data_IF_033878239919
#
_entry.id   IF_033878239919
#
_cell.length_a   1.000
_cell.length_b   1.000
_cell.length_c   1.000
_cell.angle_alpha   90.00
_cell.angle_beta   90.00
_cell.angle_gamma   90.00
#
_symmetry.space_group_name_H-M   'P 1'
#
loop_
_entity.id
_entity.type
_entity.pdbx_description
1 polymer ?
#
# COMPACT_ATOMS: atom_id res chain seq x y z
N UNK A 1 -20.50 -4.23 1.36
CA UNK A 1 -19.54 -5.22 1.59
C UNK A 1 -18.05 -4.96 1.18
N UNK A 2 -17.53 -4.22 0.11
CA UNK A 2 -16.31 -3.19 0.13
C UNK A 2 -15.34 -2.74 0.76
N UNK A 3 -16.04 -2.51 2.14
CA UNK A 3 -15.41 -1.87 3.18
C UNK A 3 -14.42 -2.83 4.10
N UNK A 4 -15.56 -4.07 4.35
CA UNK A 4 -15.38 -5.33 5.39
C UNK A 4 -14.18 -5.66 4.45
N UNK A 5 -14.07 -5.80 3.23
CA UNK A 5 -13.08 -6.50 2.52
C UNK A 5 -11.65 -5.63 2.58
N UNK A 6 -11.81 -4.46 2.16
CA UNK A 6 -10.64 -3.78 2.32
C UNK A 6 -9.90 -3.70 3.47
N UNK A 7 -10.99 -3.45 4.51
CA UNK A 7 -10.50 -3.82 5.80
C UNK A 7 -9.37 -4.81 6.36
N UNK A 8 -10.23 -5.98 5.91
CA UNK A 8 -9.39 -7.57 5.82
C UNK A 8 -8.50 -7.52 5.40
N UNK A 9 -8.29 -7.02 4.03
CA UNK A 9 -6.88 -6.69 3.08
C UNK A 9 -5.97 -6.12 3.69
N UNK A 10 -5.82 -5.59 4.24
CA UNK A 10 -5.00 -4.58 5.27
C UNK A 10 -4.79 -4.95 7.01
N UNK A 11 -5.75 -5.76 7.34
CA UNK A 11 -5.67 -6.00 8.93
C UNK A 11 -4.56 -7.49 9.27
N UNK A 12 -5.53 -7.86 8.21
CA UNK A 12 -4.66 -9.27 8.45
C UNK A 12 -3.57 -9.81 8.21
N UNK A 13 -2.58 -8.86 7.24
CA UNK A 13 -1.17 -8.75 7.09
C UNK A 13 -0.85 -7.85 8.40
N UNK A 14 -1.02 -7.15 9.14
CA UNK A 14 -0.51 -6.55 10.36
C UNK A 14 -0.52 -7.35 11.20
N UNK A 15 -1.93 -7.93 11.66
CA UNK A 15 -2.19 -9.30 12.49
C UNK A 15 -0.73 -10.40 12.45
N UNK A 16 -1.00 -10.95 10.71
CA UNK A 16 -0.14 -11.87 11.06
C UNK A 16 2.04 -11.57 11.51
N UNK A 17 2.00 -10.25 10.93
CA UNK A 17 3.49 -9.68 11.33
C UNK A 17 3.85 -9.76 12.95
N UNK A 18 2.47 -9.08 13.69
CA UNK A 18 2.90 -9.25 15.09
C UNK A 18 2.69 -10.96 15.84
N UNK A 19 2.00 -11.45 15.35
CA UNK A 19 1.75 -13.29 15.94
C UNK A 19 2.48 -14.12 15.12
N UNK A 20 3.13 -13.75 14.24
CA UNK A 20 4.23 -15.09 13.53
C UNK A 20 5.63 -15.05 14.01
N UNK A 21 6.41 -15.67 13.55
CA UNK A 21 7.83 -15.67 13.66
C UNK A 21 8.61 -13.98 13.29
N UNK A 22 9.50 -13.89 14.42
CA UNK A 22 10.31 -12.96 13.86
C UNK A 22 10.64 -12.11 12.24
N UNK A 23 10.06 -11.00 11.97
CA UNK A 23 10.34 -10.94 10.32
C UNK A 23 12.11 -10.35 10.46
N UNK A 24 12.51 -10.27 9.41
CA UNK A 24 13.54 -10.19 8.88
C UNK A 24 13.80 -8.80 8.03
N UNK A 25 13.65 -7.61 9.00
CA UNK A 25 13.22 -6.40 8.27
C UNK A 25 14.16 -5.33 9.61
N UNK A 26 15.00 -4.91 8.24
CA UNK A 26 16.52 -4.32 9.15
C UNK A 26 16.49 -2.86 9.42
N UNK A 27 14.54 -2.18 9.50
CA UNK A 27 14.52 -1.23 9.72
C UNK A 27 13.43 -0.94 10.62
N UNK A 28 13.92 -2.08 11.44
CA UNK A 28 12.81 -1.65 12.86
C UNK A 28 14.18 -2.39 14.16
N UNK A 29 14.13 -1.08 14.56
CA UNK A 29 15.08 -1.93 15.99
C UNK A 29 14.26 -3.33 16.71
N UNK A 30 15.05 -3.99 17.48
CA UNK A 30 14.53 -4.71 18.11
C UNK A 30 13.20 -5.05 18.70
N UNK A 31 13.08 -3.81 19.21
CA UNK A 31 11.59 -3.38 20.87
C UNK A 31 10.38 -3.14 19.57
N UNK A 32 10.97 -2.66 18.71
CA UNK A 32 9.76 -1.51 17.98
C UNK A 32 8.57 -3.20 17.89
N UNK A 33 8.30 -4.23 18.05
CA UNK A 33 7.12 -5.12 18.00
C UNK A 33 7.13 -5.44 19.25
N UNK A 34 5.87 -5.82 19.78
CA UNK A 34 5.29 -6.72 21.14
C UNK A 34 5.78 -8.00 20.06
N UNK A 35 6.58 -8.77 20.94
CA UNK A 35 6.55 -10.14 20.51
C UNK A 35 5.09 -10.94 21.14
N UNK A 36 4.23 -10.95 20.04
CA UNK A 36 2.80 -11.64 20.71
C UNK A 36 3.30 -13.37 19.92
N UNK A 37 4.31 -13.62 18.75
CA UNK A 37 4.05 -14.63 18.05
C UNK A 37 4.60 -16.08 19.82
N UNK A 38 4.96 -15.78 20.95
CA UNK A 38 5.18 -16.80 22.35
C UNK A 38 3.68 -17.50 22.36
N UNK A 39 2.74 -16.25 22.14
CA UNK A 39 1.48 -16.98 22.64
C UNK A 39 0.54 -17.60 21.78
N UNK A 40 0.72 -17.69 20.43
CA UNK A 40 0.22 -18.53 19.57
C UNK A 40 1.57 -19.36 19.45
N UNK A 41 2.31 -19.78 19.76
CA UNK A 41 3.37 -21.02 19.05
C UNK A 41 2.93 -22.22 18.85
N UNK A 42 1.68 -22.86 18.90
CA UNK A 42 1.03 -24.13 19.39
C UNK A 42 0.18 -24.41 18.44
N UNK A 43 -0.18 -23.48 17.43
CA UNK A 43 -1.51 -23.85 16.12
C UNK A 43 -1.29 -23.26 15.10
N UNK A 44 -0.98 -23.80 14.12
CA UNK A 44 -1.25 -23.68 12.49
C UNK A 44 -2.32 -22.98 12.37
N UNK A 45 -2.73 -21.87 13.08
CA UNK A 45 -4.05 -21.13 12.73
C UNK A 45 -3.76 -19.89 11.36
N UNK A 46 -2.56 -19.77 11.41
CA UNK A 46 -2.36 -18.62 10.05
C UNK A 46 -2.55 -19.33 8.84
N UNK A 47 -2.27 -20.93 8.49
CA UNK A 47 -2.86 -21.81 7.43
C UNK A 47 -4.50 -21.70 6.94
N UNK A 48 -4.85 -21.33 8.33
CA UNK A 48 -6.30 -21.64 8.27
C UNK A 48 -6.90 -19.83 7.91
N UNK A 49 -6.23 -18.92 8.73
CA UNK A 49 -6.77 -17.58 8.30
C UNK A 49 -5.88 -17.29 6.97
N UNK A 50 -4.83 -17.97 6.01
CA UNK A 50 -4.73 -17.62 4.66
C UNK A 50 -5.73 -18.21 4.02
N UNK A 51 -6.30 -19.07 3.87
CA UNK A 51 -7.27 -19.54 3.08
C UNK A 51 -8.77 -18.84 3.03
N UNK A 52 -9.04 -18.75 4.47
CA UNK A 52 -10.36 -17.57 4.89
C UNK A 52 -10.18 -16.12 4.72
N UNK A 53 -8.68 -15.66 4.43
CA UNK A 53 -8.07 -14.17 3.66
C UNK A 53 -8.66 -14.58 2.10
N UNK A 54 -8.03 -15.26 1.47
CA UNK A 54 -8.61 -15.46 0.02
C UNK A 54 -10.01 -15.89 -0.21
N UNK A 55 -10.50 -16.47 0.86
CA UNK A 55 -12.09 -16.93 0.32
C UNK A 55 -13.06 -15.82 0.81
N UNK A 56 -12.33 -14.76 1.23
CA UNK A 56 -13.22 -13.62 1.12
C UNK A 56 -12.84 -12.70 0.24
N UNK A 57 -12.08 -12.81 -0.46
CA UNK A 57 -11.07 -12.07 -1.50
C UNK A 57 -12.48 -12.68 -3.18
N UNK A 58 -11.91 -14.00 -2.75
CA UNK A 58 -13.04 -14.26 -4.08
C UNK A 58 -14.39 -13.99 -3.77
N UNK A 59 -14.97 -14.49 -2.47
CA UNK A 59 -16.35 -14.35 -2.28
C UNK A 59 -16.95 -12.36 -3.08
N UNK A 60 -15.95 -11.80 -2.67
CA UNK A 60 -16.16 -10.30 -2.81
C UNK A 60 -16.46 -10.00 -4.39
N UNK A 61 -15.41 -11.09 -5.10
CA UNK A 61 -14.77 -10.67 -6.96
C UNK A 61 -16.95 -11.18 -7.25
N UNK A 62 -17.08 -12.54 -6.71
CA UNK A 62 -17.83 -13.06 -6.79
C UNK A 62 -19.27 -12.56 -7.04
N UNK A 63 -19.48 -11.63 -5.47
CA UNK A 63 -20.50 -10.82 -5.45
C UNK A 63 -20.40 -9.65 -6.68
N UNK A 64 -19.28 -8.60 -6.62
CA UNK A 64 -19.20 -7.67 -7.71
C UNK A 64 -19.61 -8.48 -9.47
N UNK A 65 -19.19 -9.36 -9.82
CA UNK A 65 -19.41 -10.04 -11.00
C UNK A 65 -20.95 -10.47 -10.98
N UNK A 66 -21.84 -10.87 -9.94
CA UNK A 66 -23.40 -10.96 -10.03
C UNK A 66 -24.06 -9.79 -9.88
N UNK A 67 -23.39 -8.40 -9.44
CA UNK A 67 -23.86 -6.89 -9.70
C UNK A 67 -24.05 -6.81 -10.61
N UNK A 68 -22.59 -6.83 -11.58
CA UNK A 68 -22.40 -6.34 -12.64
C UNK A 68 -23.11 -7.12 -14.05
N UNK A 69 -24.24 -7.87 -13.66
CA UNK A 69 -25.63 -8.82 -14.14
C UNK A 69 -26.46 -7.73 -14.70
N UNK A 70 -26.32 -6.24 -13.51
CA UNK A 70 -27.45 -5.54 -13.43
C UNK A 70 -26.75 -4.31 -14.02
N UNK A 71 -25.86 -4.17 -13.79
CA UNK A 71 -24.94 -2.63 -13.86
C UNK A 71 -23.37 -2.84 -14.50
N UNK A 72 -22.88 -1.89 -15.31
CA UNK A 72 -21.67 -2.24 -15.46
C UNK A 72 -20.78 -2.34 -14.67
N UNK A 73 -19.51 -3.66 -15.23
CA UNK A 73 -18.75 -3.71 -14.02
C UNK A 73 -17.63 -3.28 -13.75
N UNK A 74 -17.06 -2.49 -12.36
CA UNK A 74 -16.41 -1.64 -11.84
C UNK A 74 -14.90 -2.37 -11.82
N UNK A 75 -14.03 -2.69 -13.04
CA UNK A 75 -13.35 -2.99 -13.25
C UNK A 75 -12.32 -2.68 -12.40
N UNK A 76 -12.18 -1.24 -12.16
CA UNK A 76 -11.15 -0.51 -11.84
C UNK A 76 -11.27 -0.78 -10.22
N UNK A 77 -12.25 -0.82 -10.05
CA UNK A 77 -12.64 -1.38 -8.35
C UNK A 77 -11.91 -2.64 -7.88
N UNK A 78 -12.02 -3.50 -9.03
CA UNK A 78 -12.17 -4.89 -8.50
C UNK A 78 -10.00 -5.00 -8.99
N UNK A 79 -10.00 -4.61 -9.88
CA UNK A 79 -8.49 -4.33 -9.95
C UNK A 79 -7.85 -3.75 -8.93
N UNK A 80 -8.20 -3.04 -8.21
CA UNK A 80 -7.45 -1.77 -7.33
C UNK A 80 -7.45 -2.73 -5.74
N UNK A 81 -8.93 -3.42 -5.56
CA UNK A 81 -9.01 -3.96 -3.93
C UNK A 81 -7.99 -5.15 -4.26
N UNK A 82 -8.06 -5.88 -5.40
CA UNK A 82 -7.29 -7.52 -5.88
C UNK A 82 -5.79 -7.11 -5.82
N UNK A 83 -5.22 -6.44 -6.22
CA UNK A 83 -4.07 -5.67 -6.41
C UNK A 83 -3.29 -5.58 -4.79
N UNK A 84 -4.27 -4.46 -4.46
CA UNK A 84 -3.94 -4.23 -2.76
C UNK A 84 -4.20 -5.55 -1.68
N UNK A 85 -4.73 -6.57 -2.18
CA UNK A 85 -4.88 -7.29 -1.32
C UNK A 85 -3.36 -8.51 -1.25
N UNK A 86 -3.11 -8.95 -2.66
CA UNK A 86 -1.83 -9.17 -3.28
C UNK A 86 -0.33 -8.74 -2.49
N UNK A 87 -0.39 -7.24 -2.96
CA UNK A 87 0.63 -6.47 -2.33
C UNK A 87 1.03 -6.66 -1.10
N UNK A 88 -0.31 -6.48 -0.37
CA UNK A 88 -0.20 -6.62 1.35
C UNK A 88 0.29 -8.31 2.08
N UNK A 89 0.08 -9.02 1.21
CA UNK A 89 0.09 -10.32 1.15
C UNK A 89 1.08 -11.03 0.66
N UNK A 90 2.13 -10.25 0.01
CA UNK A 90 3.14 -10.93 -0.79
C UNK A 90 4.06 -10.24 0.12
N UNK A 91 4.07 -8.81 0.25
CA UNK A 91 4.83 -8.09 1.23
C UNK A 91 5.01 -8.35 2.72
N UNK A 92 4.38 -8.96 3.50
CA UNK A 92 4.64 -9.17 4.68
C UNK A 92 4.18 -10.53 5.24
N UNK A 93 3.10 -11.43 4.20
CA UNK A 93 3.09 -12.85 4.88
C UNK A 93 3.86 -13.72 4.20
N UNK A 94 3.66 -13.37 2.46
CA UNK A 94 4.58 -14.44 1.85
C UNK A 94 6.05 -14.43 2.20
N UNK A 95 6.67 -13.48 1.82
CA UNK A 95 8.09 -13.08 1.94
C UNK A 95 8.05 -12.17 3.01
N UNK A 96 9.67 -12.88 3.78
CA UNK A 96 9.91 -11.96 4.64
C UNK A 96 11.26 -11.32 4.64
N UNK A 97 10.89 -9.68 3.96
CA UNK A 97 12.34 -8.93 3.20
C UNK A 97 12.08 -8.21 3.16
N UNK A 98 12.61 -7.11 3.06
CA UNK A 98 13.09 -5.80 3.21
C UNK A 98 12.23 -5.15 1.95
N UNK A 99 13.31 -5.89 1.02
CA UNK A 99 12.92 -5.46 -0.43
C UNK A 99 11.57 -5.65 -0.75
N UNK A 100 11.19 -6.66 -0.65
CA UNK A 100 10.31 -7.20 -1.27
C UNK A 100 8.77 -6.36 -0.26
N UNK A 101 8.91 -5.94 0.95
CA UNK A 101 8.05 -5.23 1.77
C UNK A 101 8.00 -3.69 0.77
N UNK A 102 8.89 -3.08 0.70
CA UNK A 102 9.18 -2.17 0.00
C UNK A 102 8.49 -1.78 -1.71
N UNK A 103 9.09 -2.68 -2.34
CA UNK A 103 8.63 -2.59 -3.63
C UNK A 103 6.84 -2.79 -3.85
N UNK A 104 6.41 -3.87 -2.64
CA UNK A 104 5.14 -4.06 -2.95
C UNK A 104 4.30 -2.81 -1.85
N UNK A 105 4.41 -2.60 -0.88
CA UNK A 105 3.88 -1.77 -0.11
C UNK A 105 3.61 -0.30 -0.30
N UNK A 106 5.27 0.33 -0.37
CA UNK A 106 5.53 1.34 -0.68
C UNK A 106 5.83 2.14 -1.84
N UNK A 107 6.32 1.14 -3.30
CA UNK A 107 6.28 1.38 -4.37
C UNK A 107 5.24 1.14 -5.19
N UNK A 108 4.19 0.51 -4.84
CA UNK A 108 3.44 0.35 -5.53
C UNK A 108 1.91 0.87 -4.77
N UNK A 109 2.13 1.47 -3.59
CA UNK A 109 1.17 2.52 -3.12
C UNK A 109 1.62 3.91 -3.75
N UNK A 110 2.44 4.05 -3.26
CA UNK A 110 3.16 5.40 -3.54
C UNK A 110 3.16 6.02 -4.82
N UNK A 111 3.54 5.33 -5.97
CA UNK A 111 3.33 5.75 -7.00
C UNK A 111 2.35 6.23 -7.78
N UNK A 112 0.90 5.03 -7.43
CA UNK A 112 -0.44 5.89 -7.73
C UNK A 112 -0.83 6.79 -7.26
N UNK A 113 -0.62 6.72 -5.75
CA UNK A 113 -0.77 7.98 -5.05
C UNK A 113 -0.22 9.28 -5.71
N UNK A 114 0.92 9.40 -5.78
CA UNK A 114 1.78 10.20 -6.46
C UNK A 114 1.17 10.65 -7.96
N UNK A 115 0.89 10.16 -8.75
CA UNK A 115 -0.03 10.13 -10.25
C UNK A 115 -1.31 10.93 -9.77
N UNK A 116 -2.16 10.25 -9.06
CA UNK A 116 -3.43 10.88 -8.69
C UNK A 116 -3.52 12.10 -7.98
N UNK A 117 -2.46 12.80 -6.95
CA UNK A 117 -2.65 14.18 -6.78
C UNK A 117 -1.91 14.82 -8.01
N UNK A 118 -1.23 14.30 -8.40
CA UNK A 118 -0.93 15.24 -9.99
C UNK A 118 -1.93 15.13 -10.96
N UNK A 119 -2.56 14.67 -11.41
CA UNK A 119 -4.08 14.50 -12.12
C UNK A 119 -4.70 15.50 -11.17
N UNK A 120 -5.24 15.32 -9.97
CA UNK A 120 -5.76 16.45 -9.64
C UNK A 120 -5.63 17.55 -9.38
N UNK A 121 -4.05 17.86 -9.29
CA UNK A 121 -4.03 19.21 -9.92
C UNK A 121 -3.43 19.53 -10.93
N UNK A 122 -3.31 18.98 -12.05
CA UNK A 122 -3.51 19.79 -13.38
C UNK A 122 -4.70 19.66 -13.58
N UNK A 123 -5.99 18.93 -13.11
CA UNK A 123 -7.37 19.38 -13.40
C UNK A 123 -7.68 20.86 -12.63
N UNK A 124 -7.56 20.96 -11.62
CA UNK A 124 -8.00 21.97 -10.32
C UNK A 124 -7.31 22.99 -11.37
N UNK A 125 -5.91 23.54 -11.72
CA UNK A 125 -5.55 24.55 -12.73
C UNK A 125 -6.40 24.60 -14.24
N UNK A 126 -6.60 23.53 -14.52
CA UNK A 126 -7.32 23.64 -16.01
C UNK A 126 -8.72 24.24 -15.88
N UNK A 127 -9.42 24.02 -14.31
CA UNK A 127 -11.02 24.62 -14.02
C UNK A 127 -10.60 25.99 -13.71
N UNK A 128 -9.77 26.62 -12.90
CA UNK A 128 -9.27 27.71 -12.33
C UNK A 128 -9.37 28.58 -13.95
N UNK A 129 -8.13 28.29 -14.36
CA UNK A 129 -7.64 29.32 -15.69
C UNK A 129 -8.67 28.91 -16.83
N UNK A 130 -9.73 28.45 -16.91
CA UNK A 130 -10.45 27.84 -18.01
C UNK A 130 -9.41 27.98 -19.49
N UNK A 131 -8.79 27.91 -19.56
CA UNK A 131 -7.84 27.77 -20.31
C UNK A 131 -6.90 25.52 -20.47
N UNK A 132 -6.95 25.45 -21.88
CA UNK A 132 -5.60 23.99 -21.52
C UNK A 132 -4.60 24.57 -21.50
N UNK A 133 -4.13 23.55 -20.54
CA UNK A 133 -2.44 24.05 -19.79
C UNK A 133 -1.76 23.45 -21.26
N UNK A 134 -1.14 23.85 -21.51
CA UNK A 134 0.01 23.61 -22.89
C UNK A 134 0.93 22.16 -22.39
N UNK A 135 0.95 21.29 -23.13
CA UNK A 135 1.97 20.08 -23.00
C UNK A 135 3.19 20.47 -21.63
N UNK A 136 3.90 21.59 -22.16
CA UNK A 136 5.11 22.24 -21.69
C UNK A 136 4.88 22.41 -20.55
N UNK A 137 4.24 22.69 -20.18
CA UNK A 137 3.33 23.66 -18.59
C UNK A 137 3.34 22.55 -17.54
N UNK A 138 2.33 21.19 -18.38
CA UNK A 138 2.17 20.21 -17.53
C UNK A 138 3.15 18.96 -16.81
N UNK A 139 4.20 19.30 -18.02
CA UNK A 139 5.88 18.51 -17.99
C UNK A 139 6.45 19.06 -16.69
N UNK A 140 6.74 20.43 -17.28
CA UNK A 140 7.20 21.15 -15.93
C UNK A 140 6.44 21.35 -14.41
N UNK A 141 5.16 21.59 -13.96
CA UNK A 141 4.57 21.06 -12.56
C UNK A 141 5.15 19.41 -12.39
N UNK A 142 5.08 18.96 -13.26
CA UNK A 142 5.28 17.28 -12.71
C UNK A 142 7.38 17.37 -12.69
N UNK A 143 7.55 17.70 -13.05
CA UNK A 143 9.09 17.63 -13.20
C UNK A 143 9.08 18.41 -11.42
N UNK A 144 8.48 19.72 -11.46
CA UNK A 144 9.02 20.79 -10.30
C UNK A 144 8.71 19.76 -9.17
N UNK A 145 7.28 19.09 -9.00
CA UNK A 145 6.77 18.44 -7.70
C UNK A 145 7.41 17.35 -7.48
N UNK A 146 7.82 16.47 -8.40
CA UNK A 146 8.79 15.62 -7.98
C UNK A 146 10.16 15.75 -7.28
N UNK A 147 11.15 17.28 -7.85
CA UNK A 147 11.76 17.59 -7.53
C UNK A 147 11.76 18.21 -6.04
N UNK A 148 10.60 18.46 -5.51
CA UNK A 148 10.15 19.21 -4.49
C UNK A 148 10.27 17.58 -3.34
N UNK A 149 9.18 16.40 -3.83
CA UNK A 149 9.38 15.42 -2.65
C UNK A 149 10.66 14.91 -2.51
N UNK A 150 11.49 14.63 -3.56
CA UNK A 150 13.27 14.08 -3.55
C UNK A 150 13.54 14.75 -2.64
N UNK A 151 13.60 16.27 -3.00
CA UNK A 151 14.27 17.51 -1.80
C UNK A 151 13.93 17.21 -0.03
N UNK A 152 12.50 17.35 -0.15
CA UNK A 152 12.19 16.96 0.87
C UNK A 152 12.16 15.46 1.51
N UNK A 153 12.56 14.31 0.67
CA UNK A 153 12.80 12.91 1.39
C UNK A 153 14.51 12.90 1.26
N UNK A 154 15.14 13.79 0.76
CA UNK A 154 17.06 13.32 0.93
C UNK A 154 16.83 14.74 2.03
N UNK A 155 16.29 15.50 2.35
CA UNK A 155 16.22 16.32 3.59
C UNK A 155 15.84 15.49 4.79
N UNK A 156 15.01 15.37 4.88
CA UNK A 156 14.57 14.05 6.04
C UNK A 156 15.19 13.14 6.46
N UNK A 157 15.70 12.11 5.16
CA UNK A 157 16.91 11.69 5.62
C UNK A 157 18.56 12.10 6.35
N UNK A 158 18.48 13.18 5.42
CA UNK A 158 19.76 13.21 5.90
C UNK A 158 19.79 13.95 7.58
N UNK A 159 18.66 14.73 8.03
CA UNK A 159 18.23 15.29 9.25
C UNK A 159 18.42 13.66 10.24
N UNK A 160 17.75 12.77 9.99
CA UNK A 160 17.48 11.74 10.52
C UNK A 160 18.93 11.67 10.70
N UNK A 161 19.89 11.12 9.67
CA UNK A 161 21.17 10.61 9.61
C UNK A 161 22.39 11.47 10.96
N UNK A 162 22.18 12.70 10.47
CA UNK A 162 22.62 13.71 11.65
C UNK A 162 21.93 13.63 12.76
N UNK A 163 20.90 13.93 12.89
CA UNK A 163 20.54 13.43 14.42
C UNK A 163 20.67 12.20 15.62
N UNK A 164 20.69 11.22 14.04
CA UNK A 164 21.02 9.16 15.01
C UNK A 164 22.58 9.83 15.42
N UNK A 165 23.88 9.94 13.93
CA UNK A 165 24.82 9.80 13.96
C UNK A 165 25.41 10.87 14.89
N UNK A 166 24.92 11.97 15.63
CA UNK A 166 26.02 12.79 16.44
C UNK A 166 26.38 12.41 18.00
N UNK A 167 25.94 10.88 18.12
CA UNK A 167 26.33 10.18 19.31
C UNK A 167 27.68 9.93 18.90
#
# INVERSE_FOLDING_TARGET
>A
FDKIVIYIGMLYPIIFWHFDESRLFNWFAEDDFLPLHQVVQHINIFSYLNIIYFAILLAWILNEVSISRKKDLALGKIIWVTTTYFNWFLGIVYFNSDFVFSVTNVVAHGIPYLVLILKYKVEEQHLLSNKKIPKPEVILHVFSFFSVILLLAFSDEYLLDMLINLE
#
